data_IF_258367093031
#
_entry.id   IF_258367093031
#
_cell.length_a   1.000
_cell.length_b   1.000
_cell.length_c   1.000
_cell.angle_alpha   90.00
_cell.angle_beta   90.00
_cell.angle_gamma   90.00
#
_symmetry.space_group_name_H-M   'P 1'
#
loop_
_entity.id
_entity.type
_entity.pdbx_description
1 polymer ?
#
# COMPACT_ATOMS: atom_id res chain seq x y z
N UNK A 1 -10.38 -2.14 7.69
CA UNK A 1 -11.62 -3.42 7.43
C UNK A 1 -12.91 -3.00 7.54
N UNK A 2 -13.31 -3.27 7.04
CA UNK A 2 -15.11 -3.69 7.40
C UNK A 2 -15.70 -1.70 7.00
N UNK A 3 -15.43 -1.45 5.87
CA UNK A 3 -15.79 -0.55 5.06
C UNK A 3 -17.07 -0.44 4.16
N UNK A 4 -17.71 -0.19 3.74
CA UNK A 4 -18.94 -0.64 2.81
C UNK A 4 -18.25 -1.02 1.86
N UNK A 5 -18.59 -1.87 1.01
CA UNK A 5 -18.07 -2.24 -0.48
C UNK A 5 -17.83 -0.88 -1.08
N UNK A 6 -16.56 -0.69 -2.28
CA UNK A 6 -16.55 0.43 -2.85
C UNK A 6 -15.62 1.77 -2.06
N UNK A 7 -15.57 1.48 -1.14
CA UNK A 7 -14.45 2.76 -0.16
C UNK A 7 -13.12 2.72 -0.72
N UNK A 8 -13.05 4.29 -1.66
CA UNK A 8 -11.90 4.26 -1.60
C UNK A 8 -11.18 4.90 -0.52
N UNK A 9 -10.13 4.56 0.11
CA UNK A 9 -8.92 5.03 1.18
C UNK A 9 -6.99 5.19 0.27
N UNK A 10 -6.99 6.27 1.22
CA UNK A 10 -5.13 6.69 0.74
C UNK A 10 -4.88 6.68 2.20
N UNK A 11 -3.73 5.88 2.02
CA UNK A 11 -2.61 5.08 3.62
C UNK A 11 -1.30 6.04 3.12
N UNK A 12 -0.74 6.72 4.44
CA UNK A 12 0.66 7.30 4.29
C UNK A 12 0.82 5.34 4.65
N UNK A 13 2.50 4.64 4.13
CA UNK A 13 2.63 3.55 4.70
C UNK A 13 4.26 3.82 5.35
N UNK A 14 3.92 3.61 6.70
CA UNK A 14 4.30 3.48 7.92
C UNK A 14 5.13 2.36 7.77
N UNK A 15 6.44 1.86 7.54
CA UNK A 15 7.28 0.71 7.04
C UNK A 15 8.38 0.87 8.33
N UNK A 16 8.33 -0.17 9.06
CA UNK A 16 9.28 -0.79 9.98
C UNK A 16 10.19 -1.04 9.19
N UNK A 17 11.70 -0.21 10.21
CA UNK A 17 13.10 -0.56 9.73
C UNK A 17 13.30 -1.59 10.16
N UNK A 18 13.65 -2.70 9.55
CA UNK A 18 14.05 -3.95 10.51
C UNK A 18 15.65 -4.09 10.53
N UNK A 19 16.41 -2.93 9.85
CA UNK A 19 17.95 -2.66 10.90
C UNK A 19 17.94 -2.36 12.14
N UNK A 20 16.72 -1.75 12.41
CA UNK A 20 16.88 -1.56 13.80
C UNK A 20 16.14 -2.11 14.98
N UNK A 21 15.58 -3.29 14.63
CA UNK A 21 15.56 -4.29 15.45
C UNK A 21 16.35 -5.22 15.74
N UNK A 22 15.98 -6.11 16.96
CA UNK A 22 17.01 -6.78 17.49
C UNK A 22 16.96 -8.48 16.44
N UNK A 23 17.53 -9.09 16.58
CA UNK A 23 18.51 -10.24 15.46
C UNK A 23 17.21 -11.24 15.22
N UNK A 24 16.15 -11.50 16.58
CA UNK A 24 15.47 -12.65 16.68
C UNK A 24 14.18 -11.94 16.01
N UNK A 25 13.63 -10.83 16.48
CA UNK A 25 12.47 -10.46 16.02
C UNK A 25 12.90 -9.78 14.35
N UNK A 26 14.10 -9.54 13.95
CA UNK A 26 13.96 -9.82 12.42
C UNK A 26 13.71 -10.68 11.96
N UNK A 27 14.52 -11.40 12.04
CA UNK A 27 14.34 -13.07 11.57
C UNK A 27 13.08 -13.38 11.53
N UNK A 28 11.99 -13.92 12.73
CA UNK A 28 10.78 -13.98 12.84
C UNK A 28 9.71 -13.09 11.49
N UNK A 29 9.94 -11.75 11.50
CA UNK A 29 9.81 -11.23 10.64
C UNK A 29 9.89 -11.36 8.97
N UNK A 30 10.80 -11.27 8.87
CA UNK A 30 11.50 -12.18 7.62
C UNK A 30 11.61 -13.86 7.10
N UNK A 31 11.03 -14.36 8.04
CA UNK A 31 11.23 -15.69 7.87
C UNK A 31 9.90 -16.23 7.30
N UNK A 32 8.96 -15.46 7.20
CA UNK A 32 7.62 -15.98 6.68
C UNK A 32 7.53 -14.88 5.53
N UNK A 33 8.42 -15.00 4.49
CA UNK A 33 8.21 -14.41 3.15
C UNK A 33 7.38 -14.87 2.07
N UNK A 34 6.96 -16.04 2.66
CA UNK A 34 5.76 -17.19 1.60
C UNK A 34 4.56 -15.97 1.85
N UNK A 35 4.22 -15.63 2.79
CA UNK A 35 3.15 -14.48 2.61
C UNK A 35 3.88 -13.53 2.25
N UNK A 36 3.92 -12.85 1.09
CA UNK A 36 4.11 -11.55 -0.36
C UNK A 36 2.41 -10.52 0.65
N UNK A 37 2.72 -9.97 1.78
CA UNK A 37 1.73 -9.06 2.17
C UNK A 37 2.55 -7.55 1.33
N UNK A 38 1.74 -6.62 1.08
CA UNK A 38 2.20 -5.56 0.65
C UNK A 38 3.44 -4.34 2.03
N UNK A 39 2.84 -5.01 3.10
CA UNK A 39 3.96 -4.57 4.15
C UNK A 39 5.38 -5.59 4.60
N UNK A 40 5.22 -6.27 3.75
CA UNK A 40 6.62 -7.35 4.07
C UNK A 40 7.38 -6.69 2.86
N UNK A 41 6.66 -6.53 1.41
CA UNK A 41 7.70 -6.00 0.48
C UNK A 41 7.93 -4.89 0.52
N UNK A 42 7.34 -3.55 1.41
CA UNK A 42 7.80 -2.64 1.72
C UNK A 42 8.91 -2.60 2.53
N UNK A 43 8.70 -3.47 3.61
CA UNK A 43 10.46 -3.57 4.60
C UNK A 43 11.36 -3.94 3.86
N UNK A 44 11.35 -5.27 3.00
CA UNK A 44 12.05 -5.08 2.22
C UNK A 44 13.21 -4.12 1.64
N UNK A 45 11.95 -3.55 0.58
CA UNK A 45 12.37 -2.27 -0.12
C UNK A 45 13.41 -1.61 0.97
N UNK A 46 12.42 -0.96 1.85
CA UNK A 46 13.27 0.11 3.46
C UNK A 46 14.48 -1.18 3.52
N UNK A 47 14.76 -1.71 3.85
CA UNK A 47 16.01 -2.67 4.11
C UNK A 47 16.97 -2.47 2.94
N UNK A 48 16.75 -2.48 1.95
CA UNK A 48 17.43 -2.42 0.87
C UNK A 48 18.08 -0.58 0.33
N UNK A 49 17.32 0.33 1.43
CA UNK A 49 17.79 1.27 0.98
C UNK A 49 16.55 1.75 -0.51
N UNK A 50 16.20 1.02 -1.16
CA UNK A 50 15.35 1.45 -2.17
C UNK A 50 14.27 2.24 -2.08
N UNK A 51 13.11 2.24 -1.10
CA UNK A 51 12.00 2.91 -0.31
C UNK A 51 12.10 4.43 -0.90
N UNK A 52 10.98 4.89 -1.06
CA UNK A 52 11.12 6.37 -0.85
C UNK A 52 10.92 6.93 0.28
N UNK A 53 11.02 8.59 0.54
CA UNK A 53 10.89 8.91 1.98
C UNK A 53 9.09 9.05 2.02
N UNK A 54 8.52 8.86 1.12
CA UNK A 54 7.23 8.76 1.09
C UNK A 54 6.43 8.20 0.36
N UNK A 55 5.84 7.15 0.80
CA UNK A 55 4.83 6.34 0.29
C UNK A 55 3.47 5.93 0.45
N UNK A 56 2.49 6.21 -0.31
CA UNK A 56 1.23 6.06 -0.31
C UNK A 56 0.68 4.77 -0.85
N UNK A 57 -0.52 4.46 -0.15
CA UNK A 57 -0.92 3.16 -0.75
C UNK A 57 -2.73 4.02 -0.95
N UNK A 58 -2.64 3.46 -1.95
CA UNK A 58 -4.63 3.52 -2.73
C UNK A 58 -5.32 2.32 -2.60
N UNK A 59 -6.17 2.35 -1.98
CA UNK A 59 -6.80 0.73 -1.93
C UNK A 59 -8.81 0.58 -1.77
N UNK A 60 -9.30 0.19 -2.55
CA UNK A 60 -10.43 0.26 -2.67
C UNK A 60 -11.26 -0.99 -1.85
N UNK A 61 -12.18 -1.24 -0.59
CA UNK A 61 -12.83 -1.92 -0.57
C UNK A 61 -13.37 -2.90 -1.32
N UNK A 62 -13.29 -4.41 -1.28
CA UNK A 62 -14.01 -5.09 -2.23
C UNK A 62 -15.26 -5.56 -1.65
N UNK A 63 -16.23 -6.16 -2.46
CA UNK A 63 -17.30 -6.43 -2.05
C UNK A 63 -17.96 -7.91 -2.00
N UNK A 64 -17.11 -8.76 -2.45
CA UNK A 64 -16.83 -9.82 -2.37
C UNK A 64 -15.41 -10.77 -2.35
N UNK A 65 -14.64 -11.74 -1.53
CA UNK A 65 -13.82 -12.48 -2.25
C UNK A 65 -13.61 -13.62 -1.97
N UNK A 66 -14.85 -14.47 -1.44
CA UNK A 66 -14.78 -16.25 -1.09
C UNK A 66 -15.31 -16.38 -2.32
N UNK A 67 -15.50 -15.78 -3.48
CA UNK A 67 -16.01 -16.58 -5.01
C UNK A 67 -14.88 -16.43 -5.64
N UNK A 68 -14.69 -17.60 -6.50
CA UNK A 68 -14.02 -17.51 -8.04
C UNK A 68 -14.24 -16.78 -8.83
N UNK A 69 -14.22 -15.86 -9.73
CA UNK A 69 -15.05 -14.75 -11.02
C UNK A 69 -13.93 -13.69 -11.02
N UNK A 70 -13.67 -13.25 -12.41
CA UNK A 70 -13.55 -12.50 -13.34
C UNK A 70 -13.77 -11.68 -13.65
N UNK A 71 -13.42 -10.21 -13.38
CA UNK A 71 -13.85 -9.03 -13.15
C UNK A 71 -14.60 -8.09 -11.79
N UNK A 72 -15.11 -7.15 -11.50
CA UNK A 72 -15.41 -6.83 -10.57
C UNK A 72 -16.48 -6.33 -9.93
N UNK A 73 -17.34 -6.53 -9.04
CA UNK A 73 -18.64 -6.16 -8.71
C UNK A 73 -19.14 -4.56 -8.88
N UNK A 74 -20.32 -4.45 -9.41
CA UNK A 74 -20.86 -2.99 -9.78
C UNK A 74 -20.03 -1.86 -9.06
N UNK A 75 -20.73 -2.20 -7.61
CA UNK A 75 -20.02 -1.24 -6.51
C UNK A 75 -18.87 -0.89 -6.72
N UNK A 76 -17.48 -2.02 -6.49
CA UNK A 76 -16.12 -1.54 -7.33
C UNK A 76 -15.53 -1.24 -8.53
N UNK A 77 -16.55 -1.61 -9.26
CA UNK A 77 -16.42 -0.72 -10.63
C UNK A 77 -16.50 0.54 -10.66
N UNK A 78 -17.68 1.28 -9.84
CA UNK A 78 -17.91 2.56 -9.71
C UNK A 78 -16.86 3.36 -9.27
N UNK A 79 -16.27 2.27 -8.38
CA UNK A 79 -15.00 3.23 -7.52
C UNK A 79 -13.82 3.25 -7.91
N UNK A 80 -13.77 2.79 -8.87
CA UNK A 80 -11.89 2.62 -9.79
C UNK A 80 -11.84 4.45 -10.29
N UNK A 81 -12.82 5.07 -11.05
CA UNK A 81 -13.07 6.12 -11.35
C UNK A 81 -12.68 7.47 -9.74
N UNK A 82 -12.98 7.07 -8.09
CA UNK A 82 -12.88 7.31 -7.31
C UNK A 82 -11.31 7.26 -7.02
N UNK A 83 -10.84 5.88 -6.87
CA UNK A 83 -9.41 5.52 -6.93
C UNK A 83 -8.29 6.34 -7.50
N UNK A 84 -9.03 6.16 -9.10
CA UNK A 84 -7.88 7.23 -10.14
C UNK A 84 -7.75 8.59 -9.36
N UNK A 85 -8.87 9.75 -9.36
CA UNK A 85 -9.20 10.83 -8.57
C UNK A 85 -8.07 10.80 -7.85
N UNK A 86 -7.98 9.63 -6.73
CA UNK A 86 -7.03 9.88 -5.21
C UNK A 86 -5.33 9.28 -5.86
N UNK A 87 -5.38 8.83 -6.58
CA UNK A 87 -4.08 8.44 -7.48
C UNK A 87 -3.63 9.78 -7.77
N UNK A 88 -4.36 10.88 -8.90
CA UNK A 88 -3.93 11.22 -9.06
C UNK A 88 -3.84 13.14 -8.25
N UNK A 89 -4.29 13.11 -7.46
CA UNK A 89 -4.31 14.01 -6.14
C UNK A 89 -2.71 13.54 -5.29
N UNK A 90 -2.75 12.69 -5.01
CA UNK A 90 -1.31 12.39 -4.72
C UNK A 90 -0.55 12.52 -5.45
N UNK A 91 -0.17 12.17 -6.90
CA UNK A 91 1.10 12.59 -7.35
C UNK A 91 0.85 13.83 -7.77
N UNK A 92 0.10 14.55 -7.90
CA UNK A 92 -0.08 15.93 -7.86
C UNK A 92 0.58 16.85 -6.44
N UNK A 93 0.71 15.67 -5.28
CA UNK A 93 0.83 16.40 -4.11
C UNK A 93 2.48 15.55 -3.70
N UNK A 94 2.89 15.04 -3.95
CA UNK A 94 3.99 14.67 -4.49
C UNK A 94 5.13 14.93 -5.24
N UNK A 95 4.52 15.06 -6.68
CA UNK A 95 5.31 16.47 -7.66
C UNK A 95 5.19 18.09 -6.85
N UNK A 96 4.52 18.54 -6.29
CA UNK A 96 4.55 19.28 -5.52
C UNK A 96 5.54 19.85 -4.38
N UNK A 97 5.87 18.51 -3.39
CA UNK A 97 6.62 18.44 -2.85
C UNK A 97 8.23 18.32 -3.46
N UNK A 98 8.15 17.76 -4.12
CA UNK A 98 9.84 17.36 -4.85
C UNK A 98 10.45 18.04 -5.99
N UNK A 99 9.92 19.80 -5.64
CA UNK A 99 10.67 20.85 -6.10
C UNK A 99 11.91 21.07 -5.39
N UNK A 100 12.17 20.72 -4.32
CA UNK A 100 13.39 21.15 -3.24
C UNK A 100 14.27 19.95 -3.16
N UNK A 101 15.56 19.13 -4.32
CA UNK A 101 16.35 18.54 -4.22
C UNK A 101 17.35 19.92 -3.97
N UNK A 102 18.69 19.59 -3.54
CA UNK A 102 19.90 20.58 -4.06
C UNK A 102 20.53 20.50 -5.33
#
# INVERSE_FOLDING_TARGET
RDRPPGTVMVIDAEVIDVGELPVDERHDLLADMHLATPERALMVAKAAGVLPERTIIVGCQPAEVDTLGIGLSSTVTRAVDDAVTEVERCVRELASTGGAGP
#
